data_IF_774940726263
#
_entry.id   IF_774940726263
#
_cell.length_a   1.000
_cell.length_b   1.000
_cell.length_c   1.000
_cell.angle_alpha   90.00
_cell.angle_beta   90.00
_cell.angle_gamma   90.00
#
_symmetry.space_group_name_H-M   'P 1'
#
loop_
_entity.id
_entity.type
_entity.pdbx_description
1 polymer ?
#
# COMPACT_ATOMS: atom_id res chain seq x y z
N UNK A 1 -105.95 -23.68 6.39
CA UNK A 1 -105.26 -22.12 7.10
C UNK A 1 -103.52 -22.14 5.88
N UNK A 2 -103.87 -21.15 5.83
CA UNK A 2 -102.43 -20.70 4.97
C UNK A 2 -100.81 -20.72 6.22
N UNK A 3 -99.56 -21.57 4.66
CA UNK A 3 -98.75 -20.94 4.79
C UNK A 3 -97.39 -20.11 5.63
N UNK A 4 -96.28 -20.59 5.17
CA UNK A 4 -95.11 -20.40 5.57
C UNK A 4 -94.11 -20.97 6.64
N UNK A 5 -93.15 -21.41 5.91
CA UNK A 5 -92.09 -21.41 6.02
C UNK A 5 -91.04 -20.55 7.03
N UNK A 6 -89.83 -20.63 7.66
CA UNK A 6 -88.77 -20.01 7.58
C UNK A 6 -87.67 -21.98 7.83
N UNK A 7 -86.56 -20.85 7.12
CA UNK A 7 -85.06 -21.88 6.87
C UNK A 7 -84.38 -21.81 8.43
N UNK A 8 -83.81 -22.71 8.83
CA UNK A 8 -82.62 -22.03 9.68
C UNK A 8 -81.54 -22.74 9.16
N UNK A 9 -80.86 -21.87 8.73
CA UNK A 9 -79.33 -21.67 8.45
C UNK A 9 -78.38 -21.05 9.86
N UNK A 10 -77.47 -22.22 10.30
CA UNK A 10 -76.87 -22.43 11.33
C UNK A 10 -75.87 -23.07 11.10
N UNK A 11 -74.46 -22.08 10.57
CA UNK A 11 -72.92 -22.38 10.81
C UNK A 11 -72.24 -23.62 10.99
N UNK A 12 -71.15 -24.03 9.93
CA UNK A 12 -70.10 -24.92 9.66
C UNK A 12 -69.12 -23.70 10.20
N UNK A 13 -68.79 -23.86 11.43
CA UNK A 13 -67.02 -23.65 11.65
C UNK A 13 -66.19 -24.12 11.00
N UNK A 14 -65.69 -22.88 10.41
CA UNK A 14 -64.64 -22.98 9.45
C UNK A 14 -63.46 -22.43 10.62
N UNK A 15 -62.74 -23.46 11.15
CA UNK A 15 -61.71 -23.52 11.88
C UNK A 15 -60.50 -22.92 10.34
N UNK A 16 -60.10 -21.64 10.67
CA UNK A 16 -59.48 -20.95 9.84
C UNK A 16 -57.67 -21.09 10.76
N UNK A 17 -56.84 -21.82 10.32
CA UNK A 17 -55.59 -22.03 10.68
C UNK A 17 -54.99 -20.54 10.48
N UNK A 18 -54.57 -19.88 11.42
CA UNK A 18 -54.01 -18.61 10.70
C UNK A 18 -52.13 -19.20 10.75
N UNK A 19 -52.13 -19.73 9.86
CA UNK A 19 -50.64 -20.03 9.41
C UNK A 19 -50.13 -18.51 9.35
N UNK A 20 -48.83 -18.21 10.17
CA UNK A 20 -48.29 -17.29 10.39
C UNK A 20 -47.09 -17.09 9.12
N UNK A 21 -47.53 -16.32 7.93
CA UNK A 21 -46.75 -16.06 6.71
C UNK A 21 -45.16 -15.63 7.76
N UNK A 22 -44.30 -16.27 8.28
CA UNK A 22 -42.81 -16.21 8.16
C UNK A 22 -42.32 -16.34 7.09
N UNK A 23 -42.25 -14.87 6.39
CA UNK A 23 -41.94 -14.75 5.01
C UNK A 23 -40.41 -14.66 5.63
N UNK A 24 -39.10 -15.77 5.72
CA UNK A 24 -38.03 -15.28 5.72
C UNK A 24 -37.43 -14.70 4.75
N UNK A 25 -37.70 -13.22 4.12
CA UNK A 25 -36.46 -12.60 3.80
C UNK A 25 -35.04 -13.18 4.19
N UNK A 26 -35.02 -14.26 3.47
CA UNK A 26 -33.20 -14.59 3.09
C UNK A 26 -32.67 -13.23 2.75
N UNK A 27 -32.10 -12.27 3.45
CA UNK A 27 -31.61 -11.53 2.98
C UNK A 27 -29.91 -12.15 2.29
N UNK A 28 -30.05 -11.88 0.94
CA UNK A 28 -28.65 -12.46 0.12
C UNK A 28 -27.70 -12.20 1.09
N UNK A 29 -27.47 -13.34 1.35
CA UNK A 29 -26.17 -13.44 1.84
C UNK A 29 -25.14 -13.03 0.43
N UNK A 30 -24.53 -12.10 0.56
CA UNK A 30 -23.77 -11.13 -0.46
C UNK A 30 -22.40 -12.72 -0.53
N UNK A 31 -22.30 -14.06 -1.21
CA UNK A 31 -21.49 -14.47 -1.27
C UNK A 31 -20.64 -13.75 -2.20
N UNK A 32 -19.13 -12.96 -1.99
CA UNK A 32 -18.27 -12.52 -2.31
C UNK A 32 -17.30 -13.68 -3.03
N UNK A 33 -17.48 -14.02 -4.03
CA UNK A 33 -16.67 -15.04 -4.52
C UNK A 33 -15.21 -14.51 -4.82
N UNK A 34 -14.41 -14.71 -4.03
CA UNK A 34 -13.15 -14.11 -4.44
C UNK A 34 -12.64 -14.57 -5.93
N UNK A 35 -13.26 -14.73 -7.19
CA UNK A 35 -12.71 -15.54 -8.12
C UNK A 35 -11.82 -14.82 -8.88
N UNK A 36 -10.41 -14.88 -8.93
CA UNK A 36 -9.60 -14.45 -9.93
C UNK A 36 -10.26 -15.13 -11.38
N UNK A 37 -10.99 -14.29 -12.27
CA UNK A 37 -11.92 -14.58 -13.35
C UNK A 37 -10.67 -15.32 -14.26
N UNK A 38 -9.39 -15.02 -14.01
CA UNK A 38 -8.01 -15.90 -15.34
C UNK A 38 -6.98 -16.11 -14.33
N UNK A 39 -7.08 -17.94 -14.97
CA UNK A 39 -5.66 -18.17 -14.87
C UNK A 39 -4.35 -17.31 -15.14
N UNK A 40 -3.54 -17.25 -13.85
CA UNK A 40 -2.44 -16.24 -14.83
C UNK A 40 -1.47 -17.16 -14.86
N UNK A 41 -0.27 -17.04 -15.91
CA UNK A 41 0.63 -17.15 -16.00
C UNK A 41 1.96 -16.58 -14.68
N UNK A 42 2.60 -17.51 -14.70
CA UNK A 42 3.62 -17.27 -13.64
C UNK A 42 4.78 -16.07 -13.74
N UNK A 43 5.05 -15.74 -15.16
CA UNK A 43 5.51 -14.37 -15.86
C UNK A 43 4.40 -13.33 -15.20
N UNK A 44 3.32 -13.26 -15.57
CA UNK A 44 2.09 -12.42 -15.38
C UNK A 44 2.07 -12.07 -13.96
N UNK A 45 1.98 -12.89 -12.71
CA UNK A 45 2.09 -12.66 -11.32
C UNK A 45 3.52 -12.34 -11.01
N UNK A 46 4.58 -12.43 -11.36
CA UNK A 46 5.76 -12.12 -11.06
C UNK A 46 5.99 -10.64 -11.62
N UNK A 47 5.60 -10.27 -12.45
CA UNK A 47 5.39 -8.61 -13.45
C UNK A 47 4.37 -8.12 -12.37
N UNK A 48 3.33 -8.32 -11.75
CA UNK A 48 2.46 -7.43 -10.76
C UNK A 48 3.37 -7.67 -9.66
N UNK A 49 3.57 -8.49 -8.80
CA UNK A 49 3.66 -8.43 -7.76
C UNK A 49 5.17 -7.41 -7.31
N UNK A 50 5.23 -7.05 -5.92
CA UNK A 50 6.35 -6.31 -5.82
C UNK A 50 7.84 -6.99 -4.81
N UNK A 51 7.06 -8.07 -4.50
CA UNK A 51 8.44 -9.16 -3.78
C UNK A 51 7.49 -11.12 -4.38
N UNK A 52 8.65 -11.24 -4.70
CA UNK A 52 8.05 -12.88 -4.96
C UNK A 52 9.76 -13.59 -4.50
N UNK A 53 9.02 -14.83 -3.58
CA UNK A 53 9.72 -15.42 -2.89
C UNK A 53 9.42 -16.99 -2.45
N UNK A 54 9.88 -18.16 -1.91
CA UNK A 54 9.53 -18.85 -1.75
C UNK A 54 10.06 -19.40 -0.06
N UNK A 55 9.60 -19.70 0.62
CA UNK A 55 9.80 -19.96 2.06
C UNK A 55 8.47 -20.28 3.21
N UNK A 56 9.21 -20.75 4.05
CA UNK A 56 8.46 -21.56 5.19
C UNK A 56 7.87 -20.65 5.86
N UNK A 57 6.37 -20.85 6.88
CA UNK A 57 6.17 -19.67 7.37
C UNK A 57 6.35 -20.28 9.08
N UNK A 58 6.88 -19.17 9.84
CA UNK A 58 7.10 -19.48 11.10
C UNK A 58 6.32 -19.26 12.29
N UNK A 59 5.30 -18.00 11.96
CA UNK A 59 4.19 -17.98 12.58
C UNK A 59 2.70 -17.24 12.09
N UNK A 60 2.01 -17.33 12.52
CA UNK A 60 0.65 -16.45 11.86
C UNK A 60 -0.28 -15.96 13.28
N UNK A 61 -0.28 -14.53 13.00
CA UNK A 61 -1.27 -14.04 13.93
C UNK A 61 -1.82 -12.91 13.48
N UNK A 62 -3.14 -12.89 14.18
CA UNK A 62 -4.60 -11.80 14.11
C UNK A 62 -3.68 -10.35 14.20
N UNK A 63 -3.63 -8.93 13.10
CA UNK A 63 -2.80 -8.18 13.61
C UNK A 63 -4.35 -6.88 12.76
N UNK A 64 -4.06 -5.85 13.50
CA UNK A 64 -4.89 -4.61 13.05
C UNK A 64 -3.85 -3.51 11.93
N UNK A 65 -4.35 -3.35 10.88
CA UNK A 65 -3.78 -2.41 9.96
C UNK A 65 -5.26 -1.90 8.34
N UNK A 66 -4.40 -0.45 8.89
CA UNK A 66 -5.64 0.46 8.17
C UNK A 66 -7.09 0.76 9.79
N UNK A 67 -6.65 0.06 10.62
CA UNK A 67 -7.60 0.03 12.36
C UNK A 67 -8.88 -1.11 11.61
N UNK A 68 -8.50 -1.80 10.74
CA UNK A 68 -9.34 -3.73 10.16
C UNK A 68 -8.51 -4.06 10.52
N UNK A 69 -8.97 -5.85 10.71
CA UNK A 69 -8.46 -6.70 11.18
C UNK A 69 -7.78 -7.62 9.94
N UNK A 70 -6.67 -8.11 9.87
CA UNK A 70 -5.91 -8.62 9.12
C UNK A 70 -5.08 -9.91 10.09
N UNK A 71 -4.46 -11.14 8.75
CA UNK A 71 -3.88 -11.65 9.59
C UNK A 71 -2.50 -11.40 9.16
N UNK A 72 -1.32 -11.70 9.62
CA UNK A 72 0.19 -11.27 8.95
C UNK A 72 1.39 -12.91 8.84
N UNK A 73 1.41 -13.05 8.21
CA UNK A 73 2.30 -14.44 8.66
C UNK A 73 4.38 -13.95 8.27
N UNK A 74 4.34 -14.88 9.17
CA UNK A 74 6.50 -14.46 9.22
C UNK A 74 6.64 -15.38 8.47
N UNK A 75 7.95 -15.44 7.83
CA UNK A 75 8.06 -16.28 7.04
C UNK A 75 9.56 -16.78 7.15
N UNK A 76 10.32 -17.67 7.02
CA UNK A 76 12.00 -17.94 6.93
C UNK A 76 12.25 -17.91 5.46
N UNK A 77 12.50 -17.21 4.82
CA UNK A 77 12.56 -16.81 3.58
C UNK A 77 14.23 -17.74 2.79
N UNK A 78 13.65 -18.85 2.41
CA UNK A 78 14.46 -20.02 1.82
C UNK A 78 14.82 -19.12 0.26
N UNK A 79 14.32 -18.37 -0.70
CA UNK A 79 15.02 -18.35 -2.13
C UNK A 79 14.10 -16.46 -2.34
N UNK A 80 14.36 -15.74 -2.67
CA UNK A 80 13.84 -14.63 -3.18
C UNK A 80 14.39 -14.52 -4.64
N UNK A 81 13.39 -14.29 -5.12
CA UNK A 81 13.42 -14.42 -6.79
C UNK A 81 13.27 -12.92 -7.27
N UNK A 82 12.30 -12.04 -6.14
CA UNK A 82 12.01 -10.51 -6.88
C UNK A 82 11.77 -9.93 -5.01
N UNK A 83 11.97 -8.59 -5.39
CA UNK A 83 12.02 -7.70 -3.80
C UNK A 83 13.56 -7.62 -2.86
N UNK A 84 13.51 -7.33 -1.81
CA UNK A 84 13.99 -7.11 -0.86
C UNK A 84 13.70 -7.90 0.20
N UNK A 85 14.11 -9.21 0.06
CA UNK A 85 13.98 -10.50 1.52
C UNK A 85 12.36 -9.79 2.66
N UNK A 86 11.53 -9.89 2.12
CA UNK A 86 10.69 -9.25 3.12
C UNK A 86 10.03 -10.72 3.74
N UNK A 87 10.08 -10.67 5.53
CA UNK A 87 10.11 -11.45 6.29
C UNK A 87 8.61 -11.37 6.93
N UNK A 88 7.71 -10.71 6.44
CA UNK A 88 6.06 -10.48 6.53
C UNK A 88 5.13 -10.01 5.59
N UNK A 89 4.06 -10.55 5.38
CA UNK A 89 2.94 -10.60 4.28
C UNK A 89 1.85 -10.35 5.03
N UNK A 90 0.90 -9.43 4.80
CA UNK A 90 -0.55 -9.08 5.19
C UNK A 90 -1.56 -9.79 4.66
N UNK A 91 -2.93 -10.32 4.90
CA UNK A 91 -3.52 -11.02 4.04
C UNK A 91 -4.57 -10.63 4.74
N UNK A 92 -6.05 -10.34 4.16
CA UNK A 92 -7.45 -10.38 4.99
C UNK A 92 -7.94 -11.54 6.34
N UNK A 93 -9.08 -11.56 6.40
CA UNK A 93 -8.29 -12.61 7.74
C UNK A 93 -9.27 -13.79 7.62
N UNK A 94 -10.32 -13.54 6.38
CA UNK A 94 -10.90 -15.17 5.77
C UNK A 94 -11.29 -15.00 4.47
N UNK A 95 -11.19 -16.31 3.62
CA UNK A 95 -11.59 -16.82 1.93
C UNK A 95 -12.41 -15.76 1.56
N UNK A 96 -13.76 -15.49 2.64
CA UNK A 96 -14.21 -14.48 2.32
C UNK A 96 -14.38 -13.02 1.77
N UNK A 97 -13.15 -12.61 2.77
CA UNK A 97 -12.53 -11.37 2.12
C UNK A 97 -11.25 -11.78 1.42
N UNK A 98 -10.95 -12.84 0.18
CA UNK A 98 -9.97 -12.78 -0.44
C UNK A 98 -8.90 -12.90 0.26
N UNK A 99 -8.98 -13.40 1.48
CA UNK A 99 -7.70 -13.50 2.55
C UNK A 99 -6.99 -14.86 2.52
N UNK A 100 -5.88 -14.98 2.30
CA UNK A 100 -5.32 -17.10 2.12
C UNK A 100 -4.67 -16.84 3.43
N UNK A 101 -4.96 -18.00 3.86
CA UNK A 101 -4.77 -18.82 5.51
C UNK A 101 -3.60 -20.20 5.07
N UNK A 102 -2.29 -18.78 5.72
CA UNK A 102 -1.41 -19.91 6.30
C UNK A 102 -1.47 -21.04 6.93
N UNK A 103 -0.56 -21.75 7.00
CA UNK A 103 -0.56 -22.74 8.21
C UNK A 103 1.36 -22.89 8.63
N UNK A 104 1.24 -23.19 9.60
CA UNK A 104 2.61 -22.65 10.85
C UNK A 104 3.47 -23.51 10.20
N UNK A 105 4.96 -23.79 9.94
CA UNK A 105 5.18 -24.69 9.38
C UNK A 105 5.82 -25.42 7.94
N UNK A 106 4.48 -24.77 6.97
CA UNK A 106 4.39 -24.86 5.17
C UNK A 106 5.29 -24.14 5.13
N UNK A 107 5.53 -24.60 3.57
CA UNK A 107 6.33 -23.52 2.54
C UNK A 107 5.82 -23.26 1.91
N UNK A 108 5.44 -22.02 1.07
CA UNK A 108 4.61 -21.57 -0.13
C UNK A 108 5.91 -20.85 -0.54
N UNK A 109 5.11 -20.80 -2.36
CA UNK A 109 5.37 -19.74 -3.27
C UNK A 109 4.26 -18.26 -3.34
N UNK A 110 5.31 -17.12 -2.66
CA UNK A 110 4.61 -15.64 -2.30
C UNK A 110 4.66 -14.67 -3.56
N UNK A 111 3.58 -14.07 -3.78
CA UNK A 111 3.76 -13.23 -4.90
C UNK A 111 3.47 -11.79 -4.50
N UNK A 112 3.82 -11.10 -3.46
CA UNK A 112 3.50 -10.30 -2.76
C UNK A 112 3.15 -8.67 -3.06
N UNK A 113 2.65 -7.68 -2.89
CA UNK A 113 2.11 -6.77 -4.04
C UNK A 113 2.30 -5.80 -2.77
N UNK A 114 2.80 -4.58 -3.22
CA UNK A 114 2.79 -3.31 -1.73
C UNK A 114 1.52 -2.72 -1.76
N UNK A 115 0.17 -3.12 -1.84
CA UNK A 115 -0.97 -2.25 -1.99
C UNK A 115 -1.24 -1.60 -1.15
N UNK A 116 -1.16 -2.10 -0.19
CA UNK A 116 -1.14 -1.69 1.16
C UNK A 116 -0.21 -0.94 1.98
N UNK A 117 0.67 -0.22 1.36
CA UNK A 117 1.93 0.34 1.80
C UNK A 117 3.19 -0.71 2.41
N UNK A 118 2.93 -2.20 2.23
CA UNK A 118 3.62 -2.88 2.77
C UNK A 118 3.61 -4.60 2.29
N UNK A 119 3.99 -5.28 2.31
CA UNK A 119 3.99 -6.79 1.38
C UNK A 119 2.30 -7.32 2.15
N UNK A 120 1.36 -7.44 1.17
CA UNK A 120 0.20 -7.96 1.17
C UNK A 120 -0.17 -8.99 0.25
N UNK A 121 -0.90 -9.88 0.56
CA UNK A 121 -1.45 -11.15 -0.50
C UNK A 121 -3.07 -11.05 -0.74
N UNK A 122 -3.28 -11.40 -1.53
CA UNK A 122 -4.93 -12.33 -1.33
C UNK A 122 -4.94 -13.86 -1.93
N UNK A 123 -5.62 -14.71 -1.57
CA UNK A 123 -5.87 -15.93 -2.03
C UNK A 123 -4.94 -16.47 -3.39
N UNK A 124 -5.44 -16.15 -3.96
CA UNK A 124 -4.62 -15.65 -5.88
C UNK A 124 -3.22 -15.49 -6.17
N UNK A 125 -2.65 -14.85 -4.84
CA UNK A 125 -1.18 -14.49 -4.72
C UNK A 125 -0.39 -15.58 -4.17
N UNK A 126 -0.88 -16.93 -3.64
CA UNK A 126 -0.25 -17.30 -2.66
C UNK A 126 -0.40 -18.96 -3.52
N UNK A 127 0.67 -19.73 -3.50
CA UNK A 127 1.17 -21.44 -4.13
C UNK A 127 1.80 -22.23 -3.05
N UNK A 128 1.23 -23.35 -2.94
CA UNK A 128 1.86 -23.88 -2.27
C UNK A 128 1.78 -25.86 -3.52
N UNK A 129 2.65 -26.64 -2.39
CA UNK A 129 2.73 -28.18 -3.06
C UNK A 129 3.52 -28.25 -4.32
N UNK A 130 2.81 -28.84 -5.59
CA UNK A 130 3.53 -28.89 -6.71
C UNK A 130 3.16 -28.28 -7.28
N UNK A 131 1.97 -27.11 -7.59
CA UNK A 131 1.87 -25.57 -8.31
C UNK A 131 3.16 -24.88 -8.03
N UNK A 132 3.77 -24.39 -6.59
CA UNK A 132 4.16 -23.61 -5.80
C UNK A 132 5.75 -23.96 -6.53
N UNK A 133 6.15 -25.54 -6.93
CA UNK A 133 7.16 -26.10 -7.03
C UNK A 133 7.42 -26.04 -8.60
N UNK A 134 6.22 -26.31 -9.50
CA UNK A 134 6.11 -25.77 -10.88
C UNK A 134 6.57 -24.27 -11.25
N UNK A 135 6.20 -23.42 -10.53
CA UNK A 135 5.86 -22.11 -10.63
C UNK A 135 7.32 -21.58 -10.29
N UNK A 136 8.02 -22.29 -9.31
CA UNK A 136 9.27 -21.86 -9.10
C UNK A 136 10.23 -22.22 -9.97
N UNK A 137 10.03 -23.45 -10.44
CA UNK A 137 10.94 -24.20 -11.75
C UNK A 137 10.71 -22.86 -12.97
N UNK A 138 9.42 -22.85 -13.09
CA UNK A 138 9.19 -22.25 -14.26
C UNK A 138 9.93 -20.50 -14.26
N UNK A 139 9.98 -19.72 -12.87
CA UNK A 139 10.10 -19.02 -12.55
C UNK A 139 12.29 -18.74 -12.83
N UNK A 140 12.52 -20.18 -12.41
CA UNK A 140 14.38 -19.93 -12.36
C UNK A 140 14.51 -20.32 -14.11
N UNK A 141 13.91 -21.01 -14.81
CA UNK A 141 14.24 -20.84 -15.74
C UNK A 141 13.62 -20.09 -16.95
N UNK A 142 12.73 -19.27 -16.57
CA UNK A 142 12.58 -18.00 -17.20
C UNK A 142 13.57 -17.10 -16.72
N UNK A 143 14.12 -16.79 -18.00
CA UNK A 143 15.25 -15.74 -17.91
C UNK A 143 14.79 -14.41 -18.10
N UNK A 144 15.43 -13.62 -17.39
CA UNK A 144 15.03 -12.37 -17.15
C UNK A 144 13.96 -11.66 -18.67
N UNK A 145 13.61 -11.07 -19.05
CA UNK A 145 13.55 -10.45 -20.52
C UNK A 145 14.59 -9.61 -20.61
N UNK A 146 14.90 -10.40 -21.95
CA UNK A 146 16.37 -10.26 -22.04
C UNK A 146 16.61 -8.82 -22.17
N UNK A 147 17.74 -8.59 -21.86
CA UNK A 147 17.97 -6.77 -21.55
C UNK A 147 18.57 -6.66 -22.83
N UNK A 148 17.81 -5.55 -23.36
CA UNK A 148 17.52 -5.29 -24.33
C UNK A 148 19.56 -4.49 -25.32
N UNK A 149 20.21 -5.65 -26.06
CA UNK A 149 21.51 -5.20 -26.43
C UNK A 149 21.23 -3.82 -26.30
N UNK A 150 22.76 -3.50 -25.72
CA UNK A 150 23.13 -2.15 -25.81
C UNK A 150 23.35 -1.58 -27.41
N UNK A 151 22.88 -0.19 -27.47
CA UNK A 151 22.92 0.29 -28.83
C UNK A 151 21.43 0.93 -29.03
N UNK A 152 20.74 1.60 -30.14
CA UNK A 152 19.98 2.37 -30.62
C UNK A 152 18.86 1.18 -31.27
N UNK A 153 17.44 1.32 -30.60
CA UNK A 153 16.52 0.26 -30.39
C UNK A 153 15.02 1.34 -30.93
N UNK A 154 14.39 1.05 -32.27
CA UNK A 154 12.95 1.81 -32.36
C UNK A 154 11.94 0.80 -31.45
N UNK A 155 11.40 2.03 -31.10
CA UNK A 155 10.17 1.60 -29.69
C UNK A 155 9.47 2.31 -30.28
N UNK A 156 7.97 2.39 -29.84
CA UNK A 156 6.47 3.15 -29.73
C UNK A 156 7.14 3.37 -28.50
N UNK A 157 6.38 4.49 -28.30
CA UNK A 157 6.76 5.20 -27.02
C UNK A 157 5.23 5.88 -27.11
N UNK A 158 4.56 6.10 -25.93
CA UNK A 158 3.09 6.79 -25.36
C UNK A 158 3.52 8.08 -24.83
N UNK A 159 3.08 9.31 -25.07
CA UNK A 159 3.17 10.42 -24.28
C UNK A 159 2.23 10.32 -23.24
N UNK A 160 2.89 10.27 -22.12
CA UNK A 160 2.23 10.73 -20.52
C UNK A 160 1.79 12.01 -20.34
N UNK A 161 1.46 12.87 -21.08
CA UNK A 161 0.97 14.03 -20.80
C UNK A 161 -0.18 14.73 -19.94
N UNK A 162 -0.79 13.50 -19.84
CA UNK A 162 -1.97 13.87 -18.72
C UNK A 162 -2.00 13.03 -17.46
N UNK A 163 -0.87 12.39 -17.36
CA UNK A 163 -0.11 11.79 -16.13
C UNK A 163 -0.15 12.69 -14.70
N UNK A 164 -1.09 12.31 -13.91
CA UNK A 164 -0.43 13.27 -12.84
C UNK A 164 0.31 12.19 -11.44
N UNK A 165 1.40 13.07 -11.14
CA UNK A 165 2.60 12.75 -10.17
C UNK A 165 1.98 13.26 -8.92
N UNK A 166 1.65 12.81 -8.02
CA UNK A 166 1.02 13.01 -6.48
C UNK A 166 2.28 12.59 -5.89
N UNK A 167 2.78 13.45 -4.42
CA UNK A 167 3.80 12.93 -3.55
C UNK A 167 2.74 13.50 -1.98
N UNK A 168 3.49 12.59 -1.21
CA UNK A 168 2.44 13.10 -0.10
C UNK A 168 1.10 14.04 0.15
N UNK A 169 0.61 13.69 -0.71
CA UNK A 169 -0.85 14.52 -1.54
C UNK A 169 -0.93 15.77 -2.21
N UNK A 170 0.51 16.32 -2.41
CA UNK A 170 1.20 16.92 -3.35
C UNK A 170 1.23 17.07 -4.90
N UNK A 171 0.75 17.91 -5.61
CA UNK A 171 0.80 17.09 -7.06
C UNK A 171 2.18 17.91 -7.51
N UNK A 172 3.14 16.99 -8.15
CA UNK A 172 4.43 16.84 -8.24
C UNK A 172 4.38 17.35 -9.56
N UNK A 173 5.38 18.38 -10.52
CA UNK A 173 5.59 18.75 -11.67
C UNK A 173 6.46 18.03 -12.30
N UNK A 174 6.07 17.13 -13.24
CA UNK A 174 7.31 15.74 -13.76
C UNK A 174 7.58 16.80 -15.44
N UNK A 175 9.28 16.70 -15.80
CA UNK A 175 9.57 17.87 -16.35
C UNK A 175 10.97 17.53 -16.78
N UNK A 176 11.35 16.50 -18.25
CA UNK A 176 10.26 16.71 -19.16
C UNK A 176 9.16 15.55 -18.63
N UNK A 177 8.07 15.68 -19.56
CA UNK A 177 7.38 14.66 -19.63
C UNK A 177 7.30 13.17 -19.81
N UNK A 178 6.58 12.69 -18.64
CA UNK A 178 6.36 10.70 -18.66
C UNK A 178 5.97 10.61 -19.83
N UNK A 179 6.25 9.55 -19.92
CA UNK A 179 5.89 8.41 -20.84
C UNK A 179 5.55 6.59 -20.87
N UNK A 180 4.36 5.85 -21.25
CA UNK A 180 4.31 4.87 -21.63
C UNK A 180 5.22 4.10 -22.33
N UNK A 181 5.58 2.84 -21.90
CA UNK A 181 6.50 2.09 -22.40
C UNK A 181 6.35 0.41 -21.64
N UNK A 182 5.85 -0.10 -22.16
CA UNK A 182 6.19 -2.03 -21.76
C UNK A 182 5.35 -1.72 -20.53
N UNK A 183 3.97 -1.31 -20.70
CA UNK A 183 3.14 -1.17 -19.76
C UNK A 183 3.25 -0.50 -18.33
N UNK A 184 4.39 0.58 -18.81
CA UNK A 184 4.85 1.18 -17.56
C UNK A 184 4.97 2.67 -17.55
N UNK A 185 4.67 3.43 -16.20
CA UNK A 185 5.07 4.78 -16.21
C UNK A 185 6.62 5.03 -16.12
N UNK A 186 6.96 5.55 -17.09
CA UNK A 186 8.76 6.13 -17.37
C UNK A 186 8.27 7.76 -16.80
N UNK A 187 9.77 7.94 -16.07
CA UNK A 187 9.83 9.25 -15.62
C UNK A 187 11.39 9.76 -16.19
N UNK A 188 11.17 11.17 -16.47
CA UNK A 188 12.98 11.10 -16.74
C UNK A 188 14.00 11.06 -15.04
N UNK A 189 14.46 10.93 -14.84
CA UNK A 189 15.92 10.09 -13.74
C UNK A 189 15.64 11.71 -13.32
N UNK A 190 15.80 13.19 -13.48
CA UNK A 190 15.91 13.89 -12.65
C UNK A 190 14.68 14.71 -12.35
N UNK A 191 13.27 13.77 -12.55
CA UNK A 191 12.08 13.83 -11.45
C UNK A 191 12.70 13.67 -10.41
N UNK A 192 13.66 12.39 -9.88
CA UNK A 192 13.81 12.31 -8.47
C UNK A 192 14.65 13.29 -7.79
N UNK A 193 15.73 13.57 -8.76
CA UNK A 193 16.27 14.98 -8.43
C UNK A 193 15.49 16.39 -8.03
N UNK A 194 15.27 16.90 -8.77
CA UNK A 194 14.83 17.88 -9.38
C UNK A 194 13.18 18.54 -7.86
N UNK A 195 12.49 17.31 -7.92
CA UNK A 195 11.43 17.12 -7.57
C UNK A 195 11.09 16.39 -6.28
N UNK A 196 11.54 15.30 -6.00
CA UNK A 196 12.21 14.21 -4.78
C UNK A 196 13.08 14.78 -4.21
N UNK A 197 14.37 15.61 -4.66
CA UNK A 197 15.32 15.93 -3.88
C UNK A 197 16.22 14.68 -3.86
N UNK A 198 16.53 13.39 -4.13
CA UNK A 198 17.53 12.33 -4.56
C UNK A 198 18.71 13.61 -5.10
N UNK A 199 19.53 12.28 -4.98
CA UNK A 199 21.30 12.83 -5.74
C UNK A 199 20.80 11.53 -6.77
N UNK A 200 21.31 12.27 -7.94
CA UNK A 200 21.19 11.73 -9.48
C UNK A 200 22.56 11.40 -9.75
N UNK A 201 23.30 10.62 -9.60
CA UNK A 201 25.36 10.88 -10.50
C UNK A 201 24.69 9.92 -12.13
N UNK A 202 25.31 10.44 -13.06
CA UNK A 202 25.13 9.96 -14.33
C UNK A 202 27.02 9.89 -14.93
N UNK A 203 27.42 9.11 -14.37
CA UNK A 203 28.55 8.75 -14.97
C UNK A 203 29.08 8.63 -16.69
N UNK A 204 29.04 9.89 -17.23
CA UNK A 204 28.98 9.74 -18.93
C UNK A 204 30.74 9.17 -19.48
N UNK A 205 31.32 9.79 -18.70
CA UNK A 205 33.17 9.72 -18.68
C UNK A 205 33.49 7.85 -18.49
N UNK A 206 32.84 7.20 -18.04
CA UNK A 206 33.50 5.57 -17.81
C UNK A 206 32.80 4.73 -18.40
N UNK A 207 31.54 5.05 -19.15
CA UNK A 207 30.73 5.04 -20.18
C UNK A 207 29.78 3.79 -18.96
N UNK A 208 30.17 4.04 -17.48
CA UNK A 208 29.35 3.53 -16.69
C UNK A 208 28.10 4.45 -16.46
N UNK A 209 27.16 3.74 -16.81
CA UNK A 209 26.15 4.09 -16.48
C UNK A 209 25.28 3.85 -15.59
N UNK A 210 26.01 4.82 -14.68
CA UNK A 210 25.61 4.02 -13.06
C UNK A 210 24.32 5.31 -12.28
N UNK A 211 23.09 4.98 -12.39
CA UNK A 211 22.50 5.90 -11.75
C UNK A 211 22.66 5.13 -10.42
N UNK A 212 23.07 6.18 -9.36
CA UNK A 212 23.20 6.73 -7.91
C UNK A 212 22.24 7.13 -7.27
N UNK A 213 21.09 6.59 -6.53
CA UNK A 213 20.35 7.25 -5.92
C UNK A 213 20.22 6.92 -4.03
N UNK A 214 20.25 7.84 -3.27
CA UNK A 214 20.84 7.72 -1.80
C UNK A 214 19.10 8.83 -1.08
N UNK A 215 18.62 7.51 -0.39
CA UNK A 215 17.81 7.61 0.79
C UNK A 215 18.28 8.86 2.07
N UNK A 216 19.57 8.71 2.51
CA UNK A 216 19.81 9.10 3.38
C UNK A 216 20.47 10.68 3.35
N UNK A 217 19.92 11.28 1.66
CA UNK A 217 20.07 12.36 1.72
C UNK A 217 18.84 13.41 1.24
N UNK A 218 17.75 12.31 1.65
CA UNK A 218 16.52 13.15 1.20
C UNK A 218 16.15 14.79 1.90
N UNK A 219 15.93 15.37 1.63
CA UNK A 219 15.37 17.01 2.31
C UNK A 219 17.09 17.65 2.41
N UNK A 220 17.91 17.22 1.87
CA UNK A 220 19.38 17.84 1.59
C UNK A 220 18.90 18.61 0.69
N UNK A 221 17.94 19.67 -0.04
CA UNK A 221 17.80 20.37 -1.48
C UNK A 221 19.19 20.21 -2.62
N UNK A 222 19.22 20.12 -3.33
CA UNK A 222 19.46 20.03 -4.86
C UNK A 222 20.81 21.21 -4.60
N UNK A 223 22.13 20.74 -3.91
CA UNK A 223 23.45 21.31 -4.02
C UNK A 223 24.19 20.04 -4.12
N UNK A 224 24.10 18.98 -5.25
CA UNK A 224 24.66 18.05 -5.86
C UNK A 224 25.26 19.43 -7.10
N UNK A 225 26.36 19.38 -7.58
CA UNK A 225 26.91 20.40 -8.30
C UNK A 225 25.84 19.68 -9.87
N UNK A 226 25.08 20.64 -10.17
CA UNK A 226 24.68 20.17 -11.79
C UNK A 226 25.18 19.61 -12.63
N UNK A 227 26.59 20.45 -13.10
CA UNK A 227 27.54 19.56 -13.79
C UNK A 227 27.57 17.96 -13.53
N UNK A 228 27.37 17.19 -12.29
CA UNK A 228 27.29 15.54 -12.68
C UNK A 228 25.89 15.17 -12.90
N UNK A 229 25.10 16.07 -13.45
CA UNK A 229 23.70 15.73 -13.74
C UNK A 229 23.31 16.54 -15.13
N UNK A 230 23.85 17.15 -15.56
CA UNK A 230 23.61 18.26 -16.80
C UNK A 230 23.71 17.40 -18.30
N UNK A 231 22.57 16.80 -18.66
CA UNK A 231 22.50 16.03 -19.69
C UNK A 231 22.26 17.54 -20.64
N UNK A 232 23.44 17.38 -21.46
CA UNK A 232 23.64 18.15 -22.43
C UNK A 232 22.37 18.53 -24.10
N UNK A 233 21.10 18.70 -23.62
CA UNK A 233 20.41 19.37 -24.78
C UNK A 233 19.54 18.73 -25.35
N UNK A 234 18.44 17.69 -23.90
CA UNK A 234 17.62 17.26 -24.35
C UNK A 234 15.93 17.59 -24.77
N UNK A 235 15.51 17.47 -25.82
CA UNK A 235 13.94 17.95 -26.08
C UNK A 235 13.43 17.49 -25.44
N UNK A 236 13.22 16.68 -24.85
CA UNK A 236 12.20 16.13 -24.41
C UNK A 236 11.88 14.79 -25.45
N UNK A 237 9.97 14.78 -24.46
CA UNK A 237 8.78 14.01 -25.65
C UNK A 237 8.31 15.25 -26.39
N UNK A 238 8.00 14.83 -27.58
CA UNK A 238 7.45 15.70 -28.21
C UNK A 238 5.80 16.11 -27.68
N UNK A 239 5.72 17.18 -27.35
CA UNK A 239 4.04 17.91 -27.10
C UNK A 239 3.00 16.74 -27.68
N UNK A 240 2.18 16.44 -27.14
CA UNK A 240 1.14 15.78 -28.06
C UNK A 240 0.37 13.90 -27.37
N UNK A 241 -0.66 13.70 -27.46
CA UNK A 241 -1.15 12.32 -27.15
C UNK A 241 -1.37 11.14 -28.28
N UNK A 242 -0.63 11.37 -28.96
CA UNK A 242 -0.08 10.19 -30.45
C UNK A 242 0.60 9.52 -30.35
N UNK A 243 0.90 8.50 -30.32
CA UNK A 243 1.91 7.41 -29.87
C UNK A 243 3.23 7.85 -31.51
N UNK A 244 4.13 7.51 -30.77
CA UNK A 244 5.14 7.71 -31.84
C UNK A 244 6.07 6.89 -31.83
N UNK A 245 6.92 6.19 -32.77
CA UNK A 245 8.05 5.89 -32.73
C UNK A 245 9.50 6.39 -32.81
N UNK A 246 10.03 6.18 -32.09
CA UNK A 246 11.51 6.42 -31.43
C UNK A 246 12.59 5.55 -31.94
N UNK A 247 14.03 6.23 -32.01
CA UNK A 247 15.54 5.79 -31.68
C UNK A 247 15.61 5.48 -30.46
N UNK A 248 15.30 4.87 -29.34
CA UNK A 248 16.03 4.98 -28.17
C UNK A 248 17.34 4.30 -27.81
N UNK A 249 18.10 4.39 -27.09
CA UNK A 249 19.52 4.07 -26.83
C UNK A 249 19.53 3.32 -25.23
N UNK A 250 19.37 2.06 -25.11
CA UNK A 250 19.90 1.15 -24.38
C UNK A 250 21.40 1.23 -24.31
N UNK A 251 21.55 1.82 -23.21
CA UNK A 251 23.02 1.58 -22.10
C UNK A 251 22.92 0.84 -21.21
N UNK A 252 24.20 0.02 -21.18
CA UNK A 252 23.96 -1.04 -19.21
C UNK A 252 24.05 -0.55 -18.02
N UNK A 253 22.55 0.47 -17.64
CA UNK A 253 22.66 1.06 -16.84
C UNK A 253 22.19 0.60 -16.33
N UNK A 254 23.12 0.68 -14.63
CA UNK A 254 23.29 -0.04 -13.23
C UNK A 254 22.65 0.98 -12.36
N UNK A 255 21.64 0.74 -11.56
CA UNK A 255 20.95 1.19 -11.21
C UNK A 255 21.26 0.90 -9.87
N UNK A 256 21.85 1.92 -9.18
CA UNK A 256 22.56 1.42 -7.30
C UNK A 256 21.49 2.42 -6.67
N UNK A 257 20.77 2.19 -5.33
CA UNK A 257 20.31 2.14 -4.57
C UNK A 257 20.92 2.09 -3.15
N UNK A 258 21.10 2.88 -2.73
CA UNK A 258 21.85 2.97 -1.63
C UNK A 258 23.19 2.09 -1.70
N UNK A 259 24.01 2.21 -2.42
CA UNK A 259 24.94 1.20 -2.67
C UNK A 259 24.67 -0.17 -3.21
N UNK A 260 23.51 -0.57 -2.98
CA UNK A 260 23.08 -1.65 -3.84
C UNK A 260 22.50 -1.80 -5.59
N UNK A 261 23.81 -2.87 -5.92
CA UNK A 261 23.17 -3.04 -7.34
C UNK A 261 21.96 -3.34 -7.57
N UNK A 262 20.86 -2.53 -8.38
CA UNK A 262 19.32 -3.56 -8.53
C UNK A 262 19.49 -3.53 -10.05
N UNK A 263 19.08 -5.15 -10.75
CA UNK A 263 18.43 -5.00 -11.86
C UNK A 263 17.55 -4.15 -11.94
N UNK A 264 17.24 -3.24 -12.56
CA UNK A 264 15.93 -2.73 -12.91
C UNK A 264 14.92 -3.62 -14.13
N UNK A 265 13.76 -3.56 -13.43
CA UNK A 265 12.88 -4.92 -13.81
C UNK A 265 12.21 -3.93 -15.19
N UNK A 266 12.42 -3.36 -15.53
CA UNK A 266 12.54 -2.39 -16.73
C UNK A 266 13.32 -1.26 -16.64
N UNK A 267 13.96 -1.73 -18.02
CA UNK A 267 15.58 -1.12 -18.36
C UNK A 267 15.43 0.34 -18.62
N UNK A 268 16.09 1.29 -17.73
CA UNK A 268 16.75 2.76 -18.06
C UNK A 268 16.74 2.82 -20.08
N UNK A 269 16.31 3.74 -20.36
CA UNK A 269 17.07 4.52 -21.70
C UNK A 269 16.79 5.62 -21.88
N UNK A 270 17.85 5.91 -22.48
CA UNK A 270 18.10 7.18 -23.20
C UNK A 270 17.70 7.84 -24.56
N UNK A 271 16.48 8.77 -24.27
CA UNK A 271 15.56 9.41 -25.50
C UNK A 271 15.87 10.61 -25.85
N UNK A 272 16.22 10.77 -26.52
CA UNK A 272 16.99 12.52 -26.69
C UNK A 272 17.63 13.25 -25.41
N UNK A 273 18.44 12.55 -25.21
CA UNK A 273 19.65 13.10 -24.00
C UNK A 273 18.62 13.30 -23.24
N UNK A 274 17.37 12.76 -22.52
CA UNK A 274 17.19 12.46 -21.47
C UNK A 274 16.90 10.74 -20.76
N UNK A 275 17.77 10.36 -19.75
CA UNK A 275 17.58 9.07 -19.68
C UNK A 275 16.14 9.06 -18.70
N UNK A 276 15.58 8.23 -19.00
CA UNK A 276 13.90 7.67 -18.36
C UNK A 276 14.00 6.60 -17.98
N UNK A 277 13.38 6.57 -16.58
CA UNK A 277 13.26 5.33 -15.39
C UNK A 277 12.15 5.10 -15.33
N UNK A 278 11.71 3.67 -14.74
CA UNK A 278 10.40 3.32 -14.73
C UNK A 278 10.13 3.78 -13.31
N UNK A 279 9.25 4.57 -13.49
CA UNK A 279 8.53 5.27 -11.92
C UNK A 279 8.56 4.03 -11.04
N UNK A 280 8.06 3.12 -11.08
CA UNK A 280 7.26 2.45 -9.57
C UNK A 280 8.80 1.67 -8.98
N UNK A 281 9.29 1.19 -10.49
CA UNK A 281 10.94 0.03 -10.06
C UNK A 281 11.60 1.06 -9.28
N UNK A 282 11.98 2.38 -10.05
CA UNK A 282 13.00 2.99 -8.86
C UNK A 282 12.39 4.07 -7.38
N UNK A 283 10.88 4.74 -7.73
CA UNK A 283 10.36 4.72 -6.20
C UNK A 283 10.48 3.69 -5.19
N UNK A 284 9.67 2.15 -5.25
CA UNK A 284 9.84 1.54 -4.37
C UNK A 284 10.72 0.98 -4.11
N UNK A 285 12.52 0.92 -4.60
CA UNK A 285 14.06 0.54 -4.35
C UNK A 285 14.09 2.13 -3.52
N UNK A 286 13.72 3.65 -3.59
CA UNK A 286 14.31 4.22 -2.56
C UNK A 286 13.62 4.43 -1.05
N UNK A 287 12.21 3.29 -1.16
CA UNK A 287 11.39 3.27 0.19
C UNK A 287 9.90 4.07 -0.26
N UNK A 288 9.94 4.79 -1.71
CA UNK A 288 8.51 5.44 -1.98
C UNK A 288 7.19 4.28 -2.65
N UNK A 289 6.35 4.21 -2.03
CA UNK A 289 5.45 3.33 -2.80
C UNK A 289 4.83 4.19 -3.59
N UNK A 290 4.17 3.16 -4.95
CA UNK A 290 3.43 3.82 -6.00
C UNK A 290 2.11 3.06 -6.43
N UNK A 291 1.19 3.85 -5.94
CA UNK A 291 -0.35 3.51 -6.71
C UNK A 291 -0.55 3.99 -7.60
N UNK A 292 -1.30 3.06 -8.53
CA UNK A 292 -1.65 3.88 -9.91
C UNK A 292 -3.34 3.91 -9.66
N UNK A 293 -3.70 4.85 -9.86
CA UNK A 293 -5.25 5.04 -10.75
C UNK A 293 -5.72 5.43 -11.65
N UNK A 294 -6.26 4.32 -12.64
CA UNK A 294 -6.30 4.52 -13.75
C UNK A 294 -7.67 5.60 -14.38
N UNK A 295 -8.19 5.63 -13.60
CA UNK A 295 -9.51 6.32 -14.00
C UNK A 295 -9.22 8.01 -14.08
N UNK A 296 -7.89 8.23 -13.09
CA UNK A 296 -7.41 9.83 -13.19
C UNK A 296 -5.98 9.74 -13.56
N UNK A 297 -5.67 8.84 -14.00
CA UNK A 297 -4.00 8.44 -14.85
C UNK A 297 -3.29 9.25 -13.34
N UNK A 298 -3.62 8.68 -12.97
CA UNK A 298 -2.27 9.62 -11.63
C UNK A 298 -1.79 8.25 -10.57
N UNK A 299 -0.19 8.67 -10.88
CA UNK A 299 0.49 7.87 -9.81
C UNK A 299 0.69 8.45 -8.46
N UNK A 300 0.00 7.78 -7.37
CA UNK A 300 0.21 8.28 -5.92
C UNK A 300 1.18 7.73 -5.34
N UNK A 301 2.42 8.19 -4.86
CA UNK A 301 3.40 8.00 -3.71
C UNK A 301 3.62 8.37 -2.46
N UNK A 302 3.84 7.60 -2.09
CA UNK A 302 4.03 7.71 0.07
C UNK A 302 5.38 7.08 0.14
N UNK A 303 5.86 8.23 0.86
CA UNK A 303 7.65 7.71 1.34
C UNK A 303 7.44 7.05 2.20
N UNK A 304 7.18 5.18 2.59
CA UNK A 304 7.20 4.43 3.04
C UNK A 304 8.12 4.08 4.15
N UNK A 305 9.38 4.48 3.45
CA UNK A 305 11.22 4.63 4.16
C UNK A 305 10.79 4.65 5.49
N UNK A 306 11.64 3.54 6.79
CA UNK A 306 11.48 3.49 7.92
C UNK A 306 11.82 5.02 8.42
N UNK A 307 11.51 5.57 9.04
CA UNK A 307 11.89 7.09 10.11
C UNK A 307 13.23 6.67 10.69
N UNK A 308 14.07 7.21 10.55
CA UNK A 308 15.09 7.04 11.40
C UNK A 308 14.68 7.43 12.83
N UNK A 309 15.72 6.82 13.94
CA UNK A 309 15.02 7.25 15.36
C UNK A 309 15.70 8.28 15.60
N UNK A 310 17.03 8.84 15.09
CA UNK A 310 17.87 10.07 14.95
C UNK A 310 16.60 11.25 14.40
N UNK A 311 15.49 11.06 14.22
CA UNK A 311 14.66 11.53 13.21
C UNK A 311 13.89 12.56 14.41
N UNK A 312 13.83 11.71 16.05
CA UNK A 312 12.83 11.88 16.81
C UNK A 312 11.52 11.56 16.51
N UNK A 313 11.20 10.42 16.12
CA UNK A 313 9.69 10.20 15.68
C UNK A 313 8.23 10.04 17.04
N UNK A 314 7.61 10.24 17.07
CA UNK A 314 6.74 10.43 18.10
C UNK A 314 5.42 9.54 17.59
N UNK A 315 5.37 8.54 18.58
CA UNK A 315 3.70 7.99 18.40
C UNK A 315 2.65 8.79 18.57
N UNK A 316 1.59 8.22 17.45
CA UNK A 316 0.21 9.09 17.37
C UNK A 316 -0.20 8.35 16.74
N UNK A 317 -2.12 8.31 17.52
CA UNK A 317 -3.27 7.95 17.58
C UNK A 317 -3.61 8.44 16.77
N UNK A 318 -4.64 8.23 15.51
CA UNK A 318 -5.62 8.60 14.82
C UNK A 318 -7.09 7.42 14.68
N UNK A 319 -7.79 8.43 14.89
CA UNK A 319 -9.29 7.60 14.91
C UNK A 319 -9.94 8.09 13.54
N UNK A 320 -9.51 7.01 12.55
CA UNK A 320 -10.43 7.03 11.45
C UNK A 320 -11.89 6.92 10.86
N UNK A 321 -12.34 7.51 10.76
CA UNK A 321 -14.03 7.02 9.61
C UNK A 321 -13.91 6.64 8.92
N UNK A 322 -14.65 5.34 8.71
CA UNK A 322 -15.25 4.69 7.61
C UNK A 322 -16.05 5.35 6.27
N UNK A 323 -16.25 6.67 6.45
CA UNK A 323 -16.64 7.71 5.82
C UNK A 323 -15.34 8.91 4.94
N UNK A 324 -15.31 8.49 3.51
CA UNK A 324 -14.10 9.27 3.00
C UNK A 324 -14.14 10.83 3.07
N UNK A 325 -15.47 11.68 3.50
CA UNK A 325 -15.74 12.71 3.74
C UNK A 325 -15.20 13.51 5.05
N UNK A 326 -15.24 12.22 6.21
CA UNK A 326 -14.74 12.63 7.42
C UNK A 326 -13.16 12.66 8.09
N UNK A 327 -12.53 14.06 8.71
CA UNK A 327 -11.16 13.69 8.51
C UNK A 327 -10.91 12.69 9.50
N UNK A 328 -9.70 12.30 9.65
CA UNK A 328 -9.13 12.00 10.49
C UNK A 328 -9.16 12.68 12.58
N UNK A 329 -9.10 12.16 13.80
CA UNK A 329 -9.41 12.94 14.78
C UNK A 329 -7.79 12.58 14.79
N UNK A 330 -7.15 12.73 15.67
CA UNK A 330 -5.71 12.97 16.15
C UNK A 330 -6.10 13.03 17.57
N UNK A 331 -5.43 12.20 18.38
CA UNK A 331 -5.67 11.96 19.56
C UNK A 331 -4.55 12.35 20.32
N UNK A 332 -4.62 13.55 21.17
CA UNK A 332 -3.50 14.04 21.80
C UNK A 332 -3.30 13.82 23.31
N UNK A 333 -4.43 13.54 23.72
CA UNK A 333 -4.02 13.04 25.13
C UNK A 333 -5.68 12.48 25.65
N UNK A 334 -5.62 10.64 26.42
CA UNK A 334 -6.77 10.17 27.07
C UNK A 334 -5.83 9.97 28.42
N UNK A 335 -7.02 10.15 28.92
CA UNK A 335 -6.79 10.45 30.47
C UNK A 335 -8.69 9.87 31.34
N UNK A 336 -8.18 8.35 31.97
CA UNK A 336 -9.47 7.57 32.23
C UNK A 336 -10.40 7.16 31.08
N UNK A 337 -11.33 7.50 30.24
CA UNK A 337 -12.05 7.39 29.18
C UNK A 337 -12.21 8.88 28.64
N UNK A 338 -11.78 9.63 28.69
CA UNK A 338 -11.84 10.95 27.97
C UNK A 338 -10.57 10.69 27.17
N UNK A 339 -11.20 11.20 25.30
CA UNK A 339 -10.13 11.59 24.84
C UNK A 339 -10.06 13.00 24.06
N UNK A 340 -8.74 13.61 24.46
CA UNK A 340 -8.84 15.66 23.82
C UNK A 340 -7.73 14.56 22.31
N UNK A 341 -8.93 15.49 21.43
CA UNK A 341 -8.54 15.41 19.98
C UNK A 341 -8.46 16.72 19.12
N UNK A 342 -7.65 16.72 18.09
CA UNK A 342 -7.99 17.42 17.10
C UNK A 342 -8.55 16.70 15.66
N UNK A 343 -8.97 17.95 15.07
CA UNK A 343 -9.23 17.08 13.42
C UNK A 343 -8.11 17.08 12.68
N UNK A 344 -7.79 15.99 12.12
CA UNK A 344 -6.29 16.11 11.08
C UNK A 344 -6.48 16.81 9.99
N UNK A 345 -6.36 18.11 9.85
CA UNK A 345 -6.56 19.04 8.44
C UNK A 345 -5.57 19.67 8.37
N UNK A 346 -5.43 20.47 7.29
CA UNK A 346 -4.50 21.63 6.89
C UNK A 346 -4.77 22.70 7.25
N UNK A 347 -4.12 23.41 8.35
CA UNK A 347 -4.61 24.93 9.35
C UNK A 347 -3.83 25.76 8.59
N UNK A 348 -4.47 27.20 8.31
CA UNK A 348 -3.84 28.28 8.24
C UNK A 348 -2.69 28.82 8.63
N UNK A 349 -1.50 29.37 7.96
CA UNK A 349 -0.13 29.46 9.33
C UNK A 349 -1.00 30.32 10.11
N UNK A 350 -0.18 29.66 11.45
CA UNK A 350 -0.41 30.67 12.82
C UNK A 350 -1.71 30.28 13.48
N UNK A 351 -2.63 29.17 12.72
CA UNK A 351 -3.60 28.56 13.68
C UNK A 351 -3.27 27.00 14.16
N UNK A 352 -3.82 27.51 15.44
CA UNK A 352 -3.92 25.96 16.24
C UNK A 352 -5.16 25.04 15.90
N UNK A 353 -4.41 24.09 16.34
CA UNK A 353 -6.11 23.12 15.78
C UNK A 353 -7.26 23.24 17.09
N UNK A 354 -8.40 23.03 16.84
CA UNK A 354 -9.27 23.47 18.00
C UNK A 354 -9.38 21.92 18.51
N UNK A 355 -9.08 22.25 20.20
CA UNK A 355 -8.92 20.53 20.96
C UNK A 355 -10.40 20.55 21.37
N UNK A 356 -11.20 19.60 21.20
CA UNK A 356 -12.47 18.75 21.65
C UNK A 356 -11.60 17.64 22.88
N UNK A 357 -13.21 17.32 23.08
CA UNK A 357 -13.33 16.23 24.11
C UNK A 357 -14.37 15.59 24.11
N UNK A 358 -14.43 13.96 24.14
CA UNK A 358 -15.21 13.02 24.28
C UNK A 358 -14.94 11.25 25.00
N UNK A 359 -15.88 11.00 25.23
CA UNK A 359 -15.22 9.53 25.99
C UNK A 359 -14.57 9.02 24.27
N UNK A 360 -13.73 8.15 24.71
CA UNK A 360 -12.90 7.45 24.23
C UNK A 360 -13.51 6.48 23.29
N UNK A 361 -14.75 5.73 24.34
CA UNK A 361 -15.30 4.85 23.78
C UNK A 361 -16.36 5.35 23.22
N UNK A 362 -17.15 6.47 23.57
CA UNK A 362 -18.46 7.19 22.55
C UNK A 362 -17.50 7.13 20.61
N UNK A 363 -16.61 7.45 20.83
CA UNK A 363 -15.58 8.19 19.58
C UNK A 363 -15.39 6.39 18.59
N UNK A 364 -15.49 5.21 19.08
CA UNK A 364 -14.70 4.34 18.62
C UNK A 364 -16.00 2.78 18.42
N UNK A 365 -17.15 3.52 19.18
CA UNK A 365 -18.52 2.71 19.39
C UNK A 365 -18.46 1.76 18.03
N UNK A 366 -19.13 0.48 18.25
CA UNK A 366 -20.05 0.04 17.28
C UNK A 366 -21.36 0.25 17.12
N UNK A 367 -21.43 0.48 15.46
CA UNK A 367 -22.81 0.83 15.44
C UNK A 367 -23.13 -0.29 14.14
N UNK A 368 -23.95 -1.19 14.16
CA UNK A 368 -24.36 -2.33 13.63
C UNK A 368 -22.79 -3.35 12.93
N UNK A 369 -22.15 -3.89 14.24
CA UNK A 369 -21.07 -4.23 13.59
C UNK A 369 -19.72 -3.47 12.96
N UNK A 370 -20.16 -2.09 12.57
CA UNK A 370 -19.49 -1.42 12.04
C UNK A 370 -18.61 -0.24 13.11
N UNK A 371 -17.69 -0.14 13.27
CA UNK A 371 -16.74 0.78 14.33
C UNK A 371 -17.11 2.28 13.68
N UNK A 372 -18.04 2.91 14.14
CA UNK A 372 -17.98 4.79 13.95
C UNK A 372 -16.29 4.81 13.91
N UNK A 373 -15.20 4.80 14.18
CA UNK A 373 -14.07 5.28 13.98
C UNK A 373 -13.10 3.83 14.03
N UNK A 374 -12.05 3.47 13.46
CA UNK A 374 -11.22 2.45 13.47
C UNK A 374 -10.01 3.49 14.27
N UNK A 375 -9.28 2.76 15.03
CA UNK A 375 -8.06 3.01 15.98
C UNK A 375 -7.36 2.68 14.98
N UNK A 376 -6.40 3.64 14.52
CA UNK A 376 -4.68 3.60 14.44
C UNK A 376 -3.42 4.48 14.82
N UNK A 377 -2.31 3.71 14.73
CA UNK A 377 -1.16 3.96 15.17
C UNK A 377 -0.30 4.37 13.96
N UNK A 378 0.34 5.18 14.86
CA UNK A 378 1.47 5.51 13.53
C UNK A 378 2.73 6.43 14.04
N UNK A 379 4.10 6.43 13.55
CA UNK A 379 5.32 7.13 13.63
C UNK A 379 5.18 8.36 12.86
N UNK A 380 4.83 9.25 13.52
CA UNK A 380 5.10 11.04 12.91
C UNK A 380 6.40 11.28 13.28
N UNK A 381 6.99 11.95 12.24
CA UNK A 381 8.70 12.85 12.52
C UNK A 381 8.35 13.99 11.23
N UNK A 382 7.71 14.72 11.62
CA UNK A 382 7.82 16.60 10.68
C UNK A 382 6.28 15.98 9.69
N UNK A 383 6.37 16.36 8.67
CA UNK A 383 5.06 15.43 7.79
C UNK A 383 5.27 14.25 7.42
N UNK A 384 6.15 13.31 7.47
CA UNK A 384 6.35 12.29 7.68
C UNK A 384 5.29 11.35 8.63
N UNK A 385 4.80 10.29 7.85
CA UNK A 385 3.97 9.91 8.63
C UNK A 385 3.62 8.24 8.27
N UNK A 386 4.30 6.96 8.90
CA UNK A 386 4.12 4.79 8.67
C UNK A 386 3.54 4.81 9.78
N UNK A 387 2.14 4.23 9.24
CA UNK A 387 1.35 3.52 9.78
C UNK A 387 1.96 2.34 10.39
N UNK A 388 1.42 1.67 11.95
CA UNK A 388 2.03 0.75 12.65
C UNK A 388 1.03 -0.79 12.39
N UNK A 389 1.75 -1.84 12.42
CA UNK A 389 0.68 -2.96 12.53
C UNK A 389 0.60 -3.15 13.63
N UNK A 390 -0.71 -3.23 14.13
CA UNK A 390 -1.13 -3.00 15.87
C UNK A 390 -1.24 -4.59 16.06
N UNK A 391 -0.82 -5.37 16.74
CA UNK A 391 -1.17 -6.76 17.45
C UNK A 391 -2.66 -6.62 17.74
N UNK A 392 -3.52 -7.41 18.05
CA UNK A 392 -4.52 -7.98 18.45
C UNK A 392 -4.85 -7.93 19.87
N UNK A 393 -3.62 -8.20 20.42
CA UNK A 393 -4.18 -8.32 22.11
C UNK A 393 -3.99 -6.36 22.71
N UNK A 394 -3.04 -6.17 21.67
CA UNK A 394 -2.82 -4.42 21.94
C UNK A 394 -3.93 -3.64 21.73
N UNK A 395 -4.51 -4.29 20.48
CA UNK A 395 -5.78 -3.27 19.88
C UNK A 395 -7.02 -3.55 20.89
N UNK A 396 -7.21 -5.14 21.28
CA UNK A 396 -8.17 -5.14 22.50
C UNK A 396 -8.21 -4.75 23.33
N UNK A 397 -6.91 -4.62 24.03
CA UNK A 397 -6.33 -4.07 25.40
C UNK A 397 -6.90 -2.28 25.13
N UNK A 398 -6.35 -1.62 24.29
CA UNK A 398 -6.79 -0.41 23.55
C UNK A 398 -8.33 0.14 23.87
N UNK A 399 -9.34 -0.66 23.43
CA UNK A 399 -10.42 -0.63 23.34
C UNK A 399 -11.43 -1.02 24.23
N UNK A 400 -10.62 -1.81 25.85
CA UNK A 400 -11.25 -2.52 26.45
C UNK A 400 -10.96 -2.20 27.97
N UNK A 401 -9.29 -1.59 27.88
CA UNK A 401 -8.69 -1.63 29.30
C UNK A 401 -8.20 -0.27 29.55
N UNK A 402 -9.08 0.91 29.96
CA UNK A 402 -8.04 2.32 30.51
C UNK A 402 -7.16 2.50 30.89
N UNK A 403 -6.58 1.44 31.97
CA UNK A 403 -5.02 1.17 32.30
C UNK A 403 -4.05 1.19 31.19
N UNK A 404 -4.56 0.42 30.01
CA UNK A 404 -3.55 0.37 28.75
C UNK A 404 -4.05 2.03 27.92
N UNK A 405 -5.21 2.14 28.20
CA UNK A 405 -5.04 3.70 27.85
C UNK A 405 -4.32 4.70 28.50
N UNK A 406 -3.87 4.86 29.55
CA UNK A 406 -3.60 5.64 30.14
C UNK A 406 -1.97 5.47 30.04
N UNK A 407 -1.32 4.36 29.73
CA UNK A 407 -0.20 3.52 29.41
C UNK A 407 0.16 4.46 27.96
N UNK A 408 -0.50 4.20 27.57
CA UNK A 408 -0.43 5.06 25.98
C UNK A 408 -0.27 6.32 26.16
N UNK A 409 -1.18 6.96 26.65
CA UNK A 409 -0.96 7.97 26.60
C UNK A 409 0.15 8.76 27.17
N UNK A 410 1.36 8.24 27.86
CA UNK A 410 2.24 8.13 28.31
C UNK A 410 3.26 8.21 27.58
N UNK A 411 3.26 7.72 26.43
CA UNK A 411 3.97 7.75 24.75
C UNK A 411 3.79 8.36 23.61
N UNK A 412 2.26 8.86 23.88
CA UNK A 412 1.48 9.54 22.45
C UNK A 412 2.26 11.24 22.53
N UNK A 413 2.92 11.33 21.33
CA UNK A 413 3.43 12.84 21.04
C UNK A 413 4.92 12.62 22.21
N UNK A 414 5.39 11.88 22.21
CA UNK A 414 6.74 12.00 23.01
C UNK A 414 7.79 11.66 21.93
N UNK A 415 9.03 11.72 22.15
CA UNK A 415 10.67 11.44 21.10
C UNK A 415 10.84 10.07 22.03
N UNK A 416 10.47 10.21 22.91
CA UNK A 416 11.04 9.05 24.12
C UNK A 416 10.45 7.50 23.34
N UNK A 417 10.14 7.35 22.37
CA UNK A 417 9.90 5.75 22.06
C UNK A 417 10.46 4.97 21.02
N UNK A 418 10.53 3.78 21.39
CA UNK A 418 11.03 3.24 21.16
C UNK A 418 10.50 2.12 19.91
N UNK A 419 11.64 2.70 18.85
CA UNK A 419 11.00 1.84 17.76
C UNK A 419 10.61 0.05 17.33
N UNK A 420 8.94 -0.22 17.10
CA UNK A 420 9.13 -1.76 17.23
C UNK A 420 9.70 -2.37 15.91
N UNK A 421 10.20 -3.49 16.05
CA UNK A 421 11.21 -4.24 14.57
C UNK A 421 9.86 -4.45 13.52
N UNK A 422 10.21 -4.06 12.22
CA UNK A 422 9.19 -4.20 11.28
C UNK A 422 7.94 -2.97 11.35
N UNK A 423 7.54 -2.06 12.09
CA UNK A 423 6.89 -1.83 12.07
C UNK A 423 5.42 -2.26 13.24
N UNK A 424 6.02 -3.50 13.57
CA UNK A 424 4.52 -3.93 14.30
C UNK A 424 4.39 -3.67 16.06
N UNK A 425 4.13 -2.94 16.12
CA UNK A 425 3.40 -2.70 17.50
C UNK A 425 2.34 -3.37 18.70
N UNK A 426 3.02 -3.82 19.63
CA UNK A 426 2.32 -4.92 20.95
C UNK A 426 2.21 -4.18 22.26
N UNK A 427 1.61 -4.91 23.14
CA UNK A 427 1.88 -4.83 24.59
C UNK A 427 3.07 -4.31 25.19
N UNK A 428 3.69 -5.09 24.95
CA UNK A 428 5.43 -4.69 25.36
C UNK A 428 5.93 -3.71 25.09
N UNK A 429 5.32 -3.30 23.73
CA UNK A 429 5.86 -1.34 23.19
C UNK A 429 5.15 -0.27 24.30
N UNK A 430 3.88 -0.52 24.88
CA UNK A 430 3.06 0.20 25.90
C UNK A 430 3.15 0.09 27.26
N UNK A 431 4.57 -0.22 27.67
CA UNK A 431 4.88 -0.37 29.53
C UNK A 431 4.98 0.30 30.01
#
# INVERSE_FOLDING_TARGET
MRKKMVAGITAAVLALAAVPAAGYAAEPQATYACTKTEVTTPEYDYLAASNVFYGSVLNVESVYFDGIPYRMATFVTDTSLKGAGIKTVLTPQGAGECGYTFEQGHNYLVYANNRLGRPAVSESDVFEGDEAAARLQSLKESKPTPLPDPGVHQVTLYPGENVNVIFEGKKMPVTPAALYFQNSLYVPLTFFRDVLGYITVWNADLNRNEIRLRTDWGGVAAKGDPAQSQFTGGGGIPVGTEPFVAGVTYSDVQAKVDGSLYPPENQPFNYNGVVYVALRSTAERLGIQVNWVPETKTAIMKDISPIESTNRPVLTLKLSSNQASEPDLIVDRIVGDQAQYHYDQPLPYGETPAQMTASFTDLVKETNGVAERNVRLFIRSGERENELIVTNDLMKSILTDPAIRLRLNSVLGTDSFHWPDHGIIGLVHIR
#
